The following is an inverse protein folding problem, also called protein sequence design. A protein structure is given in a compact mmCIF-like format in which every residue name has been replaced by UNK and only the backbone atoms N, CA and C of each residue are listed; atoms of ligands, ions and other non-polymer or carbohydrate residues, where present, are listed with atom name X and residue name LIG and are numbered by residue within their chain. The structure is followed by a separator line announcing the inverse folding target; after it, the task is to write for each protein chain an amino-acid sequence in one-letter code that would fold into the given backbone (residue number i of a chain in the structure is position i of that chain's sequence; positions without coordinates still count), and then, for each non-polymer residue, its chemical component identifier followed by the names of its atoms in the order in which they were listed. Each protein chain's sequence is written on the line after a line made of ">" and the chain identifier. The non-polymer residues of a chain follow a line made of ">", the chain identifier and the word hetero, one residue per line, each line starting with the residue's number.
data_IF_575375726169
#
_entry.id   IF_575375726169
#
_cell.length_a   1.000
_cell.length_b   1.000
_cell.length_c   1.000
_cell.angle_alpha   90.00
_cell.angle_beta   90.00
_cell.angle_gamma   90.00
#
_symmetry.space_group_name_H-M   'P 1'
#
loop_
_entity.id
_entity.type
_entity.pdbx_description
1 polymer ?
#
# COMPACT_ATOMS: atom_id res chain seq x y z
N UNK A 1 21.57 22.54 -67.64
CA UNK A 1 21.30 23.23 -66.82
C UNK A 1 20.57 22.46 -65.74
N UNK A 2 21.29 21.50 -64.32
CA UNK A 2 21.05 20.84 -64.15
C UNK A 2 20.50 21.22 -62.62
N UNK A 3 18.79 20.64 -63.02
CA UNK A 3 17.63 21.36 -61.77
C UNK A 3 18.41 20.46 -60.55
N UNK A 4 18.92 21.25 -59.25
CA UNK A 4 18.77 20.22 -58.20
C UNK A 4 17.46 20.29 -57.34
N UNK A 5 16.63 18.92 -57.24
CA UNK A 5 15.59 19.04 -56.09
C UNK A 5 16.49 18.34 -55.00
N UNK A 6 16.41 19.59 -54.24
CA UNK A 6 16.48 19.17 -52.69
C UNK A 6 15.47 18.59 -51.86
N UNK A 7 15.69 17.21 -51.64
CA UNK A 7 15.11 16.95 -50.80
C UNK A 7 14.93 17.15 -49.25
N UNK A 8 13.39 17.86 -48.58
CA UNK A 8 13.76 17.99 -47.02
C UNK A 8 13.32 16.74 -46.38
N UNK A 9 14.47 15.81 -45.51
CA UNK A 9 13.78 14.25 -45.18
C UNK A 9 13.29 15.09 -43.82
N UNK A 10 12.25 15.11 -43.16
CA UNK A 10 11.68 15.12 -42.20
C UNK A 10 12.85 14.60 -41.11
N UNK A 11 12.99 15.13 -40.09
CA UNK A 11 13.87 14.55 -38.73
C UNK A 11 12.86 14.64 -38.01
N UNK A 12 12.03 14.25 -37.59
CA UNK A 12 10.92 13.99 -36.53
C UNK A 12 10.12 12.71 -36.73
N UNK A 13 10.77 11.61 -35.75
CA UNK A 13 10.36 10.23 -35.17
C UNK A 13 10.97 9.79 -34.08
N UNK A 14 11.48 10.36 -33.04
CA UNK A 14 12.01 9.39 -31.66
C UNK A 14 11.86 9.54 -30.75
N UNK A 15 10.81 10.20 -30.29
CA UNK A 15 10.70 10.90 -28.99
C UNK A 15 9.78 9.92 -28.28
N UNK A 16 8.62 9.59 -29.07
CA UNK A 16 7.97 8.20 -28.27
C UNK A 16 7.84 6.80 -27.58
N UNK A 17 8.90 7.39 -28.18
CA UNK A 17 9.23 5.61 -27.41
C UNK A 17 9.71 5.17 -26.12
N UNK A 18 10.16 6.22 -25.36
CA UNK A 18 10.47 5.66 -24.10
C UNK A 18 9.00 6.06 -22.99
N UNK A 19 8.01 7.09 -23.72
CA UNK A 19 6.74 6.80 -22.99
C UNK A 19 6.15 6.11 -22.33
N UNK A 20 5.95 4.70 -23.70
CA UNK A 20 5.46 3.82 -23.17
C UNK A 20 5.82 2.30 -22.92
N UNK A 21 7.06 2.32 -21.99
CA UNK A 21 7.02 1.32 -21.38
C UNK A 21 6.94 1.64 -20.08
N UNK A 22 5.17 1.03 -20.10
CA UNK A 22 4.09 0.91 -18.85
C UNK A 22 5.31 0.36 -17.57
N UNK A 23 5.63 0.88 -16.63
CA UNK A 23 5.98 0.44 -15.51
C UNK A 23 5.26 -0.61 -14.97
N UNK A 24 5.06 -1.21 -14.91
CA UNK A 24 4.18 -2.51 -13.77
C UNK A 24 3.80 -2.03 -12.60
N UNK A 25 2.54 -1.54 -12.47
CA UNK A 25 1.98 -1.02 -11.14
C UNK A 25 2.50 -1.60 -10.32
N UNK A 26 3.19 -1.34 -9.15
CA UNK A 26 4.27 -1.36 -7.85
C UNK A 26 3.27 -1.55 -7.25
N UNK A 27 2.72 -3.23 -6.67
CA UNK A 27 1.93 -3.47 -5.70
C UNK A 27 2.34 -3.55 -4.43
N UNK A 28 1.98 -2.78 -3.27
CA UNK A 28 2.63 -3.11 -1.74
C UNK A 28 1.58 -3.82 -1.38
N UNK A 29 1.59 -4.77 -0.26
CA UNK A 29 1.34 -5.65 0.39
C UNK A 29 1.66 -5.15 2.40
N UNK A 30 0.33 -4.15 3.23
CA UNK A 30 1.05 -4.37 4.29
C UNK A 30 0.26 -5.30 5.04
N UNK A 31 0.58 -6.61 6.30
CA UNK A 31 0.38 -6.92 7.23
C UNK A 31 0.33 -6.21 8.31
N UNK A 32 -1.02 -6.03 9.18
CA UNK A 32 -1.05 -5.08 10.40
C UNK A 32 -1.43 -5.63 11.31
N UNK A 33 -0.74 -6.23 12.39
CA UNK A 33 -0.74 -6.24 14.05
C UNK A 33 -1.04 -5.33 14.74
N UNK A 34 -1.51 -5.83 16.11
CA UNK A 34 -1.70 -4.61 17.28
C UNK A 34 -0.85 -4.66 17.94
N UNK A 35 -0.17 -5.62 18.51
CA UNK A 35 1.00 -5.89 19.92
C UNK A 35 1.80 -5.22 19.84
N UNK A 36 2.55 -5.25 18.87
CA UNK A 36 3.93 -4.36 18.19
C UNK A 36 3.71 -2.94 18.05
N UNK A 37 2.82 -2.37 17.83
CA UNK A 37 2.66 -1.18 17.26
C UNK A 37 3.37 -0.17 18.46
N UNK A 38 3.63 1.06 17.83
CA UNK A 38 4.61 1.85 18.91
C UNK A 38 3.35 2.72 19.94
N UNK A 39 3.88 2.77 20.38
CA UNK A 39 2.95 3.15 22.24
C UNK A 39 1.99 1.80 23.05
N UNK A 40 2.04 0.73 22.32
CA UNK A 40 1.69 -0.62 22.73
C UNK A 40 2.34 -0.90 23.73
N UNK A 41 2.10 -1.82 24.47
CA UNK A 41 2.67 -2.33 25.56
C UNK A 41 1.77 -2.94 26.70
N UNK A 42 0.63 -2.89 26.82
CA UNK A 42 -0.17 -3.74 27.74
C UNK A 42 -1.50 -4.88 27.04
N UNK A 43 -1.65 -5.50 27.42
CA UNK A 43 -3.13 -6.53 26.62
C UNK A 43 -4.47 -5.46 26.77
N UNK A 44 -4.32 -5.14 27.38
CA UNK A 44 -5.35 -3.87 27.87
C UNK A 44 -5.80 -2.81 26.39
N UNK A 45 -4.88 -2.86 25.86
CA UNK A 45 -4.92 -1.67 24.42
C UNK A 45 -4.62 -2.67 23.56
N UNK A 46 -4.68 -4.38 23.27
CA UNK A 46 -4.65 -4.60 22.59
C UNK A 46 -6.33 -6.13 22.43
N UNK A 47 -7.19 -5.20 23.40
CA UNK A 47 -8.15 -6.52 24.02
C UNK A 47 -9.49 -5.10 23.23
N UNK A 48 -10.19 -6.34 22.51
CA UNK A 48 -11.93 -5.29 22.23
C UNK A 48 -12.64 -4.79 23.41
N UNK A 49 -12.42 -5.39 24.71
CA UNK A 49 -12.95 -5.05 25.49
C UNK A 49 -11.87 -4.37 26.96
N UNK A 50 -10.87 -4.13 26.12
CA UNK A 50 -10.19 -3.07 27.44
C UNK A 50 -10.03 -1.64 26.76
N UNK A 51 -9.70 -0.56 27.76
CA UNK A 51 -10.12 0.46 28.17
C UNK A 51 -9.55 1.42 27.06
N UNK A 52 -8.25 0.87 26.67
CA UNK A 52 -7.49 1.74 25.85
C UNK A 52 -7.62 1.43 23.96
N UNK A 53 -8.07 0.00 23.62
CA UNK A 53 -8.60 -0.28 22.48
C UNK A 53 -8.50 0.55 21.90
N UNK A 54 -9.62 1.95 21.82
CA UNK A 54 -9.64 2.85 20.99
C UNK A 54 -8.60 3.76 20.50
N UNK A 55 -7.94 4.02 21.37
CA UNK A 55 -6.45 5.01 21.63
C UNK A 55 -5.33 3.96 20.58
N UNK A 56 -5.20 2.64 21.07
CA UNK A 56 -4.33 1.96 20.03
C UNK A 56 -5.02 1.48 18.90
N UNK A 57 -6.26 1.45 18.38
CA UNK A 57 -6.39 1.32 17.13
C UNK A 57 -6.18 2.48 16.22
N UNK A 58 -6.64 3.94 17.10
CA UNK A 58 -6.00 4.78 16.11
C UNK A 58 -4.52 5.27 15.91
N UNK A 59 -3.69 4.62 16.89
CA UNK A 59 -1.84 4.83 16.35
C UNK A 59 -1.94 3.46 15.64
N UNK A 60 -2.18 2.36 15.75
CA UNK A 60 -2.74 1.34 14.41
C UNK A 60 -2.52 2.18 12.91
N UNK A 61 -3.81 2.76 13.03
CA UNK A 61 -3.88 3.47 11.82
C UNK A 61 -3.00 4.52 11.52
N UNK A 62 -2.28 5.79 12.50
CA UNK A 62 -1.64 6.57 12.09
C UNK A 62 -0.48 5.76 11.84
N UNK A 63 0.00 4.52 12.31
CA UNK A 63 1.26 3.94 12.28
C UNK A 63 1.48 3.16 10.50
N UNK A 64 0.21 2.87 9.99
CA UNK A 64 -0.25 2.04 8.60
C UNK A 64 -0.08 3.22 7.82
N UNK A 65 -0.41 4.44 7.96
CA UNK A 65 -0.53 5.31 7.29
C UNK A 65 0.50 6.06 6.83
N UNK A 66 1.45 6.01 8.10
CA UNK A 66 3.04 6.48 7.66
C UNK A 66 3.67 5.29 7.24
N UNK A 67 3.84 3.90 6.97
CA UNK A 67 3.91 3.11 5.84
C UNK A 67 3.37 3.24 4.68
N UNK A 68 2.04 3.71 4.38
CA UNK A 68 1.72 3.74 3.19
C UNK A 68 1.89 5.39 2.73
N UNK A 69 2.77 6.68 3.18
CA UNK A 69 3.01 7.44 2.43
C UNK A 69 4.51 7.15 2.28
N UNK A 70 5.06 5.94 2.99
CA UNK A 70 6.80 5.69 2.58
C UNK A 70 6.42 5.03 0.99
N UNK A 71 5.70 4.09 1.02
CA UNK A 71 5.38 3.33 -0.14
C UNK A 71 4.96 3.99 -1.16
N UNK A 72 3.97 4.84 -1.04
CA UNK A 72 3.79 6.34 -2.16
C UNK A 72 5.18 6.76 -2.44
N UNK A 73 5.75 7.28 -1.62
CA UNK A 73 7.11 7.97 -1.64
C UNK A 73 7.64 7.23 -2.81
N UNK A 74 8.02 5.66 -2.28
CA UNK A 74 8.61 4.99 -3.16
C UNK A 74 8.31 4.29 -4.25
N UNK A 75 7.31 4.67 -4.74
CA UNK A 75 7.09 4.71 -6.03
C UNK A 75 5.39 3.63 -6.50
N UNK A 76 4.97 3.14 -4.96
CA UNK A 76 3.98 2.02 -4.78
C UNK A 76 2.80 3.25 -5.52
N UNK A 77 1.89 1.85 -6.56
CA UNK A 77 0.76 2.32 -7.48
C UNK A 77 -0.26 2.07 -6.87
N UNK A 78 -0.87 0.53 -6.18
CA UNK A 78 -1.42 -0.02 -5.33
C UNK A 78 -1.35 -0.27 -4.39
N UNK A 79 -1.68 0.02 -2.98
CA UNK A 79 -1.52 -0.68 -1.52
C UNK A 79 -2.47 -1.79 -1.15
N UNK A 80 -2.41 -2.50 -0.78
CA UNK A 80 -3.45 -3.40 0.13
C UNK A 80 -2.93 -3.59 1.30
N UNK A 81 -3.87 -3.18 2.44
CA UNK A 81 -3.53 -3.17 4.25
C UNK A 81 -4.54 -4.39 4.63
N UNK A 82 -4.17 -5.66 5.28
CA UNK A 82 -4.78 -6.41 5.38
C UNK A 82 -4.81 -6.23 7.38
N UNK A 83 -5.81 -6.36 7.75
CA UNK A 83 -5.76 -5.74 8.63
C UNK A 83 -5.90 -7.04 9.97
N UNK A 84 -4.91 -7.40 10.61
CA UNK A 84 -4.75 -9.00 11.00
C UNK A 84 -4.59 -9.10 12.98
N UNK A 85 -5.20 -7.95 13.18
CA UNK A 85 -5.17 -8.62 14.49
C UNK A 85 -6.88 -9.13 15.17
N UNK A 86 -6.81 -9.84 15.68
CA UNK A 86 -7.89 -10.29 16.74
C UNK A 86 -8.85 -10.64 15.63
N UNK A 87 -9.99 -9.98 15.63
CA UNK A 87 -11.29 -9.65 14.83
C UNK A 87 -10.97 -8.76 13.92
N UNK A 88 -10.05 -8.70 12.97
CA UNK A 88 -9.48 -8.21 11.82
C UNK A 88 -10.99 -6.88 11.23
N UNK A 89 -11.02 -6.34 12.39
CA UNK A 89 -11.68 -5.11 12.17
C UNK A 89 -11.13 -3.78 13.00
N UNK A 90 -10.33 -3.77 12.73
CA UNK A 90 -9.23 -2.65 13.78
C UNK A 90 -9.03 -1.01 13.22
N UNK A 91 -8.63 -1.25 12.10
CA UNK A 91 -8.55 -0.12 10.92
C UNK A 91 -9.32 0.78 11.12
N UNK A 92 -9.04 2.34 11.38
CA UNK A 92 -10.32 3.33 11.02
C UNK A 92 -10.29 3.60 9.27
N UNK A 93 -11.40 3.06 8.09
CA UNK A 93 -10.99 3.31 7.35
C UNK A 93 -11.42 4.48 7.07
N UNK A 94 -12.21 4.98 7.48
CA UNK A 94 -12.37 6.79 7.21
C UNK A 94 -11.08 7.52 7.58
N UNK A 95 -10.02 7.17 8.30
CA UNK A 95 -8.56 7.44 8.46
C UNK A 95 -7.63 7.11 7.54
N UNK A 96 -7.41 5.98 6.82
CA UNK A 96 -7.05 5.06 6.29
C UNK A 96 -6.24 6.07 4.91
N UNK A 97 -5.40 6.51 4.71
CA UNK A 97 -4.70 7.24 3.60
C UNK A 97 -5.22 7.07 2.08
N UNK A 98 -5.72 6.90 1.53
CA UNK A 98 -5.98 6.93 0.16
C UNK A 98 -4.20 6.87 -1.13
N UNK A 99 -4.55 6.17 -1.87
CA UNK A 99 -5.38 5.22 -2.80
C UNK A 99 -5.37 3.98 -2.17
N UNK A 100 -4.80 3.44 -0.53
CA UNK A 100 -4.51 2.53 -0.19
C UNK A 100 -5.92 1.82 0.34
N UNK A 101 -5.84 0.29 -0.31
CA UNK A 101 -7.45 -0.71 -0.12
C UNK A 101 -7.15 -1.31 1.40
N UNK A 102 -8.56 -1.49 1.83
CA UNK A 102 -8.46 -2.28 3.16
C UNK A 102 -9.10 -3.90 3.05
N UNK A 103 -8.43 -4.92 3.49
CA UNK A 103 -9.01 -6.37 3.51
C UNK A 103 -9.57 -6.00 5.47
N UNK A 104 -10.99 -5.79 5.75
CA UNK A 104 -11.45 -5.97 7.15
C UNK A 104 -12.16 -7.16 6.37
N UNK A 105 -12.44 -7.97 7.90
CA UNK A 105 -12.97 -8.77 8.24
C UNK A 105 -12.72 -10.45 8.55
N UNK A 106 -12.88 -11.26 9.64
CA UNK A 106 -12.62 -11.94 10.53
C UNK A 106 -12.82 -13.00 9.38
N UNK A 107 -14.10 -13.34 8.32
CA UNK A 107 -14.18 -14.27 7.39
C UNK A 107 -12.92 -14.09 6.65
N UNK A 108 -11.32 -14.31 6.57
CA UNK A 108 -10.46 -14.72 5.50
C UNK A 108 -9.37 -15.64 5.88
N UNK A 109 -9.83 -16.63 4.56
CA UNK A 109 -9.34 -17.81 4.30
C UNK A 109 -7.73 -17.98 4.71
N UNK A 110 -7.02 -16.80 4.53
CA UNK A 110 -5.81 -17.31 4.56
C UNK A 110 -5.45 -16.02 5.64
N UNK A 111 -6.09 -15.42 6.60
CA UNK A 111 -6.15 -14.92 8.09
C UNK A 111 -4.82 -13.59 7.81
N UNK A 112 -4.30 -13.59 8.59
CA UNK A 112 -2.98 -12.07 8.49
C UNK A 112 -2.56 -12.55 7.06
N UNK A 113 -2.65 -13.26 5.86
CA UNK A 113 -1.72 -13.08 4.95
C UNK A 113 -2.98 -12.88 3.70
N UNK A 114 -4.08 -12.88 4.14
CA UNK A 114 -5.08 -12.40 2.72
C UNK A 114 -5.11 -12.05 1.80
N UNK A 115 -5.47 -11.99 0.75
CA UNK A 115 -4.99 -11.26 -0.79
C UNK A 115 -4.27 -11.09 -1.30
N UNK A 116 -2.95 -11.82 -0.62
CA UNK A 116 -1.36 -11.67 -1.09
C UNK A 116 -1.20 -12.45 -2.54
N UNK A 117 -0.51 -12.34 -3.34
CA UNK A 117 -0.18 -13.45 -4.29
C UNK A 117 1.43 -12.50 -5.53
N UNK A 118 1.41 -13.24 -6.28
CA UNK A 118 2.56 -13.29 -6.65
C UNK A 118 2.64 -11.64 -7.60
N UNK A 119 1.58 -10.78 -7.76
CA UNK A 119 1.30 -9.59 -8.26
C UNK A 119 2.13 -8.55 -6.98
N UNK A 120 2.28 -8.74 -6.42
CA UNK A 120 2.72 -8.02 -5.16
C UNK A 120 4.69 -8.10 -5.43
N UNK A 121 4.94 -6.80 -5.34
CA UNK A 121 6.40 -6.42 -5.26
C UNK A 121 6.80 -6.65 -3.73
N UNK A 122 6.13 -6.11 -2.80
CA UNK A 122 7.25 -5.92 -1.82
C UNK A 122 5.64 -6.88 -0.42
N UNK A 123 6.59 -7.16 0.72
CA UNK A 123 5.08 -7.39 2.20
C UNK A 123 5.97 -6.57 2.82
N UNK A 124 5.19 -5.62 3.63
CA UNK A 124 5.16 -4.92 5.06
C UNK A 124 4.87 -5.34 6.22
N UNK A 125 5.39 -5.83 7.27
CA UNK A 125 4.38 -6.23 8.53
C UNK A 125 5.01 -5.27 9.28
N UNK A 126 3.96 -4.76 10.18
CA UNK A 126 3.63 -3.96 10.80
C UNK A 126 3.02 -4.31 12.11
N UNK A 127 3.52 -3.48 13.36
CA UNK A 127 2.65 -3.94 14.78
C UNK A 127 2.89 -5.61 15.09
N UNK A 128 3.75 -6.45 14.21
CA UNK A 128 4.19 -7.43 14.82
C UNK A 128 4.95 -7.92 15.93
#
# INVERSE_FOLDING_TARGET
>A
MKSSRIAAVPFLFLAASVAAAQSKPLKVYISVDLEGVDGIVHSDQTSAQGNEYARARKLMTEEVNSAIDGALAAGATEILVNDSHGSHRNLMIEELRPPARLASNSIKPYGMMHGLDASFAAVIFIGY
#
